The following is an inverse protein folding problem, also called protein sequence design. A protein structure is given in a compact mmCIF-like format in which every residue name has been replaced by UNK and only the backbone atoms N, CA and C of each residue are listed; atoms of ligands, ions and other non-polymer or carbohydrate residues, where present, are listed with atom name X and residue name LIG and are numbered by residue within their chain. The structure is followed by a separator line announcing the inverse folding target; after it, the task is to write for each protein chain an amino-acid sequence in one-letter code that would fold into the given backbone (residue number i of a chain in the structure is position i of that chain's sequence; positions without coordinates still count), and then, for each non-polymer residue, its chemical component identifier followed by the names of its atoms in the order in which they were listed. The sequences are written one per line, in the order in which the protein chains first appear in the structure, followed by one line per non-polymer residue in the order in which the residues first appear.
data_IF_226670868473
#
_entry.id   IF_226670868473
#
_cell.length_a   1.000
_cell.length_b   1.000
_cell.length_c   1.000
_cell.angle_alpha   90.00
_cell.angle_beta   90.00
_cell.angle_gamma   90.00
#
_symmetry.space_group_name_H-M   'P 1'
#
loop_
_entity.id
_entity.type
_entity.pdbx_description
1 polymer ?
#
# COMPACT_ATOMS: atom_id res chain seq x y z
N UNK A 1 4.17 0.93 26.43
CA UNK A 1 3.25 0.20 27.33
C UNK A 1 3.22 0.78 28.70
N UNK A 2 2.11 1.55 28.79
CA UNK A 2 2.02 1.80 30.28
C UNK A 2 0.45 1.08 30.47
N UNK A 3 0.29 0.62 31.90
CA UNK A 3 -0.27 0.12 32.58
C UNK A 3 -1.25 0.97 33.58
N UNK A 4 -2.33 1.61 33.40
CA UNK A 4 -2.90 2.43 34.59
C UNK A 4 -4.01 1.32 35.42
N UNK A 5 -3.83 1.92 36.52
CA UNK A 5 -4.33 0.89 37.56
C UNK A 5 -5.70 1.55 38.15
N UNK A 6 -6.63 0.64 37.97
CA UNK A 6 -8.41 0.38 37.99
C UNK A 6 -8.70 0.87 39.78
N UNK A 7 -9.41 2.59 39.84
CA UNK A 7 -9.70 2.42 41.16
C UNK A 7 -11.65 3.01 41.03
N UNK A 8 -11.97 1.56 42.08
CA UNK A 8 -13.64 1.23 42.26
C UNK A 8 -13.42 2.31 43.42
N UNK A 9 -14.63 3.04 42.55
CA UNK A 9 -15.52 4.02 43.71
C UNK A 9 -17.30 3.54 43.41
N UNK A 10 -17.36 2.91 44.56
CA UNK A 10 -18.90 2.20 44.35
C UNK A 10 -19.56 3.18 45.28
N UNK A 11 -20.25 4.11 44.99
CA UNK A 11 -21.21 5.05 44.98
C UNK A 11 -22.84 4.49 45.09
N UNK A 12 -22.89 4.14 46.26
CA UNK A 12 -24.50 3.72 46.19
C UNK A 12 -25.36 4.86 46.16
N UNK A 13 -26.34 4.95 44.47
CA UNK A 13 -27.11 5.67 44.09
C UNK A 13 -28.64 5.02 44.58
N UNK A 14 -29.94 5.82 45.13
CA UNK A 14 -30.66 4.84 45.27
C UNK A 14 -31.42 4.80 44.08
N UNK A 15 -32.00 3.51 43.88
CA UNK A 15 -32.72 3.59 42.32
C UNK A 15 -33.93 4.04 42.73
N UNK A 16 -33.83 5.38 41.71
CA UNK A 16 -35.00 5.88 41.20
C UNK A 16 -35.74 5.19 40.06
N UNK A 17 -36.97 4.01 40.28
CA UNK A 17 -37.58 3.67 39.33
C UNK A 17 -38.29 4.36 38.03
N UNK A 18 -37.03 4.51 37.29
CA UNK A 18 -36.95 4.71 35.73
C UNK A 18 -38.05 3.92 35.44
N UNK A 19 -39.17 4.16 35.38
CA UNK A 19 -40.66 3.45 33.84
C UNK A 19 -39.26 3.56 32.74
N UNK A 20 -38.62 2.47 32.46
CA UNK A 20 -38.40 2.11 31.28
C UNK A 20 -39.33 2.16 30.39
N UNK A 21 -39.99 2.71 28.91
CA UNK A 21 -40.57 2.53 28.33
C UNK A 21 -40.49 1.34 27.51
N UNK A 22 -40.98 -0.03 27.88
CA UNK A 22 -41.24 -0.95 27.38
C UNK A 22 -41.05 -1.31 25.84
N UNK A 23 -39.73 -1.17 24.83
CA UNK A 23 -40.05 -0.92 23.63
C UNK A 23 -41.28 -2.22 22.86
N UNK A 24 -42.21 -1.52 21.96
CA UNK A 24 -42.85 -2.38 21.15
C UNK A 24 -42.06 -3.78 20.09
N UNK A 25 -42.89 -4.43 19.86
CA UNK A 25 -42.27 -5.08 18.97
C UNK A 25 -42.15 -4.45 17.45
N UNK A 26 -42.76 -2.96 17.22
CA UNK A 26 -42.73 -2.61 15.99
C UNK A 26 -41.07 -1.94 16.28
N UNK A 27 -40.78 -0.90 17.52
CA UNK A 27 -39.91 0.13 17.63
C UNK A 27 -38.50 -0.94 17.93
N UNK A 28 -38.58 -2.02 17.87
CA UNK A 28 -37.59 -3.13 18.01
C UNK A 28 -37.32 -3.85 16.82
N UNK A 29 -38.19 -3.75 15.76
CA UNK A 29 -38.20 -4.09 14.14
C UNK A 29 -37.15 -3.14 13.52
N UNK A 30 -37.75 -1.99 13.93
CA UNK A 30 -36.83 -0.57 13.54
C UNK A 30 -35.35 -0.71 13.22
N UNK A 31 -35.04 -0.77 14.74
CA UNK A 31 -34.19 -0.45 15.12
C UNK A 31 -32.89 -2.00 14.72
N UNK A 32 -33.78 -2.53 14.90
CA UNK A 32 -33.30 -4.67 14.23
C UNK A 32 -32.51 -4.15 12.75
N UNK A 33 -33.97 -3.53 11.85
CA UNK A 33 -33.54 -2.75 10.43
C UNK A 33 -32.36 -1.78 10.10
N UNK A 34 -32.17 -1.10 11.18
CA UNK A 34 -31.47 0.01 10.69
C UNK A 34 -29.81 -0.80 11.70
N UNK A 35 -29.78 -1.55 12.25
CA UNK A 35 -28.78 -2.05 12.81
C UNK A 35 -27.93 -3.06 11.45
N UNK A 36 -29.27 -3.93 10.40
CA UNK A 36 -29.03 -4.39 9.52
C UNK A 36 -28.33 -3.38 8.35
N UNK A 37 -28.69 -2.35 8.40
CA UNK A 37 -28.09 -1.03 7.27
C UNK A 37 -26.69 -0.60 7.37
N UNK A 38 -26.66 -0.60 9.14
CA UNK A 38 -25.07 -0.50 9.26
C UNK A 38 -24.31 -1.12 8.85
N UNK A 39 -24.62 -3.13 9.21
CA UNK A 39 -23.82 -3.58 9.09
C UNK A 39 -23.88 -4.17 7.44
N UNK A 40 -24.31 -3.40 6.80
CA UNK A 40 -24.46 -3.10 5.08
C UNK A 40 -23.57 -2.26 4.60
N UNK A 41 -23.51 -0.95 5.42
CA UNK A 41 -22.39 0.17 5.21
C UNK A 41 -21.21 0.22 5.56
N UNK A 42 -20.78 -1.03 6.93
CA UNK A 42 -19.31 -1.24 7.48
C UNK A 42 -19.07 -2.13 6.29
N UNK A 43 -19.73 -3.18 5.52
CA UNK A 43 -19.10 -3.71 4.42
C UNK A 43 -18.66 -3.30 3.16
N UNK A 44 -19.32 -2.21 2.71
CA UNK A 44 -19.21 -1.67 2.26
C UNK A 44 -18.10 -0.70 2.29
N UNK A 45 -17.94 0.10 3.59
CA UNK A 45 -17.05 0.99 3.86
C UNK A 45 -15.41 0.04 3.67
N UNK A 46 -15.64 -1.56 4.12
CA UNK A 46 -14.20 -2.18 4.23
C UNK A 46 -13.75 -2.72 2.59
N UNK A 47 -14.83 -3.04 2.48
CA UNK A 47 -14.88 -2.88 0.61
C UNK A 47 -13.73 -2.02 -0.18
N UNK A 48 -14.33 -0.52 0.07
CA UNK A 48 -13.44 0.51 -0.43
C UNK A 48 -12.21 0.75 0.09
N UNK A 49 -12.07 0.60 1.08
CA UNK A 49 -10.96 0.36 2.32
C UNK A 49 -9.88 -0.27 1.32
N UNK A 50 -9.94 -1.99 1.16
CA UNK A 50 -9.21 -2.95 0.81
C UNK A 50 -8.95 -2.40 -0.48
N UNK A 51 -9.83 -1.74 -1.65
CA UNK A 51 -9.53 -0.92 -2.83
C UNK A 51 -8.30 0.72 -2.66
N UNK A 52 -8.51 1.26 -2.14
CA UNK A 52 -7.59 1.90 -1.61
C UNK A 52 -6.35 1.30 -1.28
N UNK A 53 -6.48 0.34 -0.26
CA UNK A 53 -5.16 -0.25 -0.10
C UNK A 53 -4.26 -1.01 -0.95
N UNK A 54 -5.09 -1.60 -1.65
CA UNK A 54 -4.21 -2.32 -3.22
C UNK A 54 -3.62 -1.03 -4.23
N UNK A 55 -4.34 0.07 -3.79
CA UNK A 55 -4.03 1.20 -4.90
C UNK A 55 -2.35 1.38 -4.42
N UNK A 56 -2.24 1.86 -2.80
CA UNK A 56 -1.19 2.54 -2.18
C UNK A 56 -0.23 1.48 -2.37
N UNK A 57 -0.30 -0.30 -2.31
CA UNK A 57 0.59 -0.90 -2.27
C UNK A 57 1.41 -1.01 -3.73
N UNK A 58 0.74 -0.80 -4.74
CA UNK A 58 0.99 -0.54 -6.18
C UNK A 58 2.06 0.44 -6.46
N UNK A 59 1.91 1.86 -5.32
CA UNK A 59 2.09 2.79 -5.34
C UNK A 59 3.69 2.74 -4.36
N UNK A 60 3.33 2.25 -3.32
CA UNK A 60 4.58 1.45 -3.11
C UNK A 60 5.55 0.93 -3.35
N UNK A 61 4.95 -0.75 -4.04
CA UNK A 61 6.09 -1.11 -4.70
C UNK A 61 6.32 -0.42 -5.90
N UNK A 62 5.62 -0.01 -6.82
CA UNK A 62 6.07 0.71 -8.03
C UNK A 62 7.87 2.03 -7.47
N UNK A 63 7.03 2.56 -6.36
CA UNK A 63 8.30 3.39 -5.75
C UNK A 63 9.68 2.73 -5.04
N UNK A 64 9.33 1.62 -4.87
CA UNK A 64 10.78 0.88 -4.18
C UNK A 64 11.22 0.47 -5.47
N UNK A 65 10.52 -0.20 -6.31
CA UNK A 65 11.32 -1.03 -7.73
C UNK A 65 12.09 0.72 -8.93
N UNK A 66 11.07 1.72 -8.48
CA UNK A 66 12.31 2.68 -9.24
C UNK A 66 12.99 3.27 -8.58
N UNK A 67 13.35 3.78 -7.15
CA UNK A 67 14.72 3.75 -6.38
C UNK A 67 15.81 2.77 -6.58
N UNK A 68 15.43 1.08 -6.40
CA UNK A 68 16.26 0.16 -6.57
C UNK A 68 16.61 0.65 -8.20
N UNK A 69 16.07 0.13 -9.08
CA UNK A 69 16.14 0.15 -10.46
C UNK A 69 16.91 1.43 -10.94
N UNK A 70 16.87 2.76 -10.24
CA UNK A 70 17.80 3.76 -10.69
C UNK A 70 19.48 3.49 -10.03
N UNK A 71 19.36 2.92 -8.74
CA UNK A 71 20.31 2.72 -8.08
C UNK A 71 21.64 1.36 -8.79
N UNK A 72 20.36 0.32 -9.27
CA UNK A 72 21.37 -0.42 -10.18
C UNK A 72 21.05 0.20 -11.19
N UNK A 73 20.88 1.23 -12.14
CA UNK A 73 21.18 1.57 -13.34
C UNK A 73 22.49 2.28 -13.41
N UNK A 74 22.89 2.98 -11.94
CA UNK A 74 23.88 3.95 -11.83
C UNK A 74 25.40 2.99 -12.02
N UNK A 75 25.14 1.56 -11.61
CA UNK A 75 25.57 -0.19 -10.85
C UNK A 75 26.51 -0.07 -11.99
N UNK A 76 25.38 -0.85 -12.77
CA UNK A 76 25.88 -0.88 -14.12
C UNK A 76 26.58 0.20 -15.14
N UNK A 77 26.10 0.96 -14.99
CA UNK A 77 26.82 2.19 -15.97
C UNK A 77 28.41 2.28 -15.59
N UNK A 78 28.49 2.18 -14.58
CA UNK A 78 30.00 2.12 -13.71
C UNK A 78 31.02 0.84 -14.05
N UNK A 79 30.25 -0.41 -13.83
CA UNK A 79 30.38 -1.73 -14.32
C UNK A 79 30.79 -1.85 -15.67
N UNK A 80 30.21 -0.91 -16.46
CA UNK A 80 30.31 -1.28 -18.12
C UNK A 80 31.76 -0.41 -18.35
N UNK A 81 31.68 0.83 -17.82
CA UNK A 81 32.86 1.88 -18.14
C UNK A 81 33.94 1.42 -17.51
N UNK A 82 33.90 0.03 -16.09
CA UNK A 82 35.46 -0.12 -15.77
C UNK A 82 35.62 -1.43 -16.80
N UNK A 83 34.89 -2.15 -17.15
CA UNK A 83 35.06 -3.21 -18.25
C UNK A 83 35.42 -2.71 -19.75
N UNK A 84 34.81 -2.07 -19.79
CA UNK A 84 36.11 -1.18 -21.47
C UNK A 84 37.07 -1.05 -21.11
N UNK A 85 37.54 -0.16 -19.77
CA UNK A 85 38.69 0.17 -19.69
C UNK A 85 39.76 -0.91 -19.42
N UNK A 86 39.11 -1.63 -18.44
CA UNK A 86 40.18 -3.27 -17.89
C UNK A 86 40.47 -3.51 -19.26
N UNK A 87 39.63 -3.86 -19.96
CA UNK A 87 39.71 -4.71 -21.65
C UNK A 87 40.26 -3.81 -22.27
N UNK A 88 40.19 -2.72 -22.45
CA UNK A 88 41.36 -1.68 -23.42
C UNK A 88 42.95 -1.83 -22.51
N UNK A 89 43.15 -2.07 -21.69
CA UNK A 89 44.08 -1.75 -20.56
C UNK A 89 45.09 -3.27 -20.51
N UNK A 90 44.36 -4.64 -20.69
CA UNK A 90 44.61 -5.86 -20.37
C UNK A 90 45.44 -6.24 -22.17
N UNK A 91 44.38 -5.79 -23.05
CA UNK A 91 44.55 -5.88 -24.39
C UNK A 91 45.96 -5.32 -24.92
N UNK A 92 46.03 -3.56 -24.57
CA UNK A 92 47.29 -3.32 -24.90
C UNK A 92 48.66 -3.96 -24.79
N UNK A 93 48.66 -4.38 -23.05
CA UNK A 93 50.03 -5.42 -23.04
C UNK A 93 50.16 -6.43 -23.93
N UNK A 94 49.19 -7.23 -24.56
CA UNK A 94 49.42 -8.02 -25.26
C UNK A 94 49.76 -7.77 -26.60
N UNK A 95 49.28 -6.84 -27.04
CA UNK A 95 49.26 -6.22 -28.52
C UNK A 95 50.61 -5.56 -28.77
N UNK A 96 51.52 -5.28 -27.93
CA UNK A 96 52.80 -4.93 -28.34
C UNK A 96 53.52 -6.31 -28.43
N UNK A 97 53.74 -7.13 -27.41
CA UNK A 97 54.32 -8.81 -28.06
C UNK A 97 53.95 -9.45 -28.82
N UNK A 98 52.88 -9.49 -28.99
CA UNK A 98 52.24 -10.19 -30.57
C UNK A 98 52.90 -9.46 -31.64
N UNK A 99 53.61 -8.68 -31.97
CA UNK A 99 54.26 -8.07 -32.86
C UNK A 99 55.39 -8.27 -32.93
N UNK A 100 56.17 -8.95 -31.73
CA UNK A 100 57.33 -9.48 -31.38
C UNK A 100 57.75 -10.22 -32.54
N UNK A 101 59.47 -10.20 -32.38
CA UNK A 101 60.41 -11.37 -33.83
C UNK A 101 60.43 -12.72 -33.32
N UNK A 102 60.47 -12.57 -31.80
CA UNK A 102 60.45 -13.87 -31.11
C UNK A 102 58.82 -14.53 -31.43
N UNK A 103 59.12 -16.38 -32.24
CA UNK A 103 57.37 -16.62 -32.85
C UNK A 103 57.16 -17.06 -31.54
N UNK A 104 58.03 -17.53 -30.51
CA UNK A 104 57.10 -18.14 -29.62
C UNK A 104 56.13 -17.25 -28.42
N UNK A 105 56.80 -16.06 -28.25
CA UNK A 105 56.47 -14.38 -27.14
C UNK A 105 55.25 -14.42 -28.45
N UNK A 106 55.15 -14.08 -29.46
CA UNK A 106 54.26 -13.39 -30.54
C UNK A 106 53.07 -14.59 -30.42
N UNK A 107 53.40 -15.83 -30.17
CA UNK A 107 52.20 -17.13 -30.31
C UNK A 107 51.56 -16.97 -28.71
N UNK A 108 52.10 -17.05 -27.89
CA UNK A 108 51.89 -16.66 -26.98
C UNK A 108 50.79 -15.01 -26.26
N UNK A 109 51.56 -14.37 -26.77
CA UNK A 109 50.48 -13.14 -26.69
C UNK A 109 49.45 -12.96 -27.52
N UNK A 110 48.82 -13.64 -28.69
CA UNK A 110 47.69 -14.27 -29.21
C UNK A 110 46.88 -14.66 -28.73
N UNK A 111 47.50 -16.11 -27.88
CA UNK A 111 46.50 -16.73 -27.66
C UNK A 111 46.09 -16.04 -26.27
N UNK A 112 47.06 -14.99 -25.46
CA UNK A 112 46.32 -14.47 -24.44
C UNK A 112 45.40 -13.36 -25.26
N UNK A 113 45.69 -12.57 -25.78
CA UNK A 113 44.89 -11.65 -26.82
C UNK A 113 43.38 -12.30 -27.09
N UNK A 114 43.50 -13.89 -27.75
CA UNK A 114 41.86 -14.47 -27.67
C UNK A 114 41.06 -14.48 -26.22
N UNK A 115 41.61 -15.18 -25.31
CA UNK A 115 41.27 -15.19 -24.09
C UNK A 115 40.53 -13.74 -23.59
N UNK A 116 41.43 -12.57 -23.58
CA UNK A 116 40.81 -11.38 -23.38
C UNK A 116 39.38 -10.75 -23.90
N UNK A 117 39.63 -11.29 -25.48
CA UNK A 117 38.93 -10.84 -26.41
C UNK A 117 37.27 -12.07 -25.82
N UNK A 118 37.73 -13.18 -25.44
CA UNK A 118 36.40 -13.92 -24.99
C UNK A 118 35.93 -13.57 -24.01
N UNK A 119 36.46 -13.66 -23.16
CA UNK A 119 36.38 -13.20 -21.71
C UNK A 119 35.51 -11.38 -21.74
N UNK A 120 35.96 -10.53 -22.28
CA UNK A 120 35.47 -9.52 -22.40
C UNK A 120 33.98 -10.03 -22.94
N UNK A 121 33.62 -10.53 -23.94
CA UNK A 121 32.67 -10.92 -24.74
C UNK A 121 31.54 -11.16 -23.58
N UNK A 122 31.69 -12.77 -22.73
CA UNK A 122 31.02 -13.22 -22.05
C UNK A 122 30.46 -12.62 -21.33
N UNK A 123 31.50 -11.37 -20.55
CA UNK A 123 31.20 -10.03 -19.29
C UNK A 123 30.52 -9.31 -19.95
N UNK A 124 30.36 -8.83 -21.23
CA UNK A 124 29.71 -8.03 -21.54
C UNK A 124 28.33 -8.17 -21.71
N UNK A 125 28.10 -9.47 -22.25
CA UNK A 125 26.43 -10.11 -22.60
C UNK A 125 26.16 -10.54 -21.35
N UNK A 126 26.80 -10.70 -20.29
CA UNK A 126 26.14 -10.80 -18.26
C UNK A 126 25.65 -8.91 -18.22
N UNK A 127 26.63 -8.05 -18.76
CA UNK A 127 26.10 -6.75 -18.25
C UNK A 127 25.31 -6.27 -19.06
N UNK A 128 24.88 -7.06 -20.18
CA UNK A 128 23.73 -6.30 -20.93
C UNK A 128 22.58 -7.01 -20.31
N UNK A 129 22.29 -8.38 -20.24
CA UNK A 129 21.19 -9.06 -19.68
C UNK A 129 20.94 -8.30 -17.94
N UNK A 130 22.22 -8.47 -16.98
CA UNK A 130 21.60 -7.14 -16.34
C UNK A 130 20.92 -5.76 -16.37
N UNK A 131 21.41 -5.55 -17.55
CA UNK A 131 21.01 -4.02 -18.19
C UNK A 131 19.48 -4.51 -18.24
N UNK A 132 19.17 -5.41 -19.16
CA UNK A 132 17.92 -5.55 -20.07
C UNK A 132 16.91 -6.11 -18.45
N UNK A 133 17.31 -6.49 -17.75
CA UNK A 133 16.19 -7.29 -16.13
C UNK A 133 16.03 -5.44 -15.91
N UNK A 134 16.99 -4.83 -15.49
CA UNK A 134 16.85 -3.60 -15.03
C UNK A 134 15.92 -2.58 -15.61
N UNK A 135 16.08 -2.46 -16.98
CA UNK A 135 14.93 -1.71 -17.43
C UNK A 135 13.52 -2.43 -17.84
N UNK A 136 13.39 -3.80 -17.51
CA UNK A 136 11.85 -4.52 -17.26
C UNK A 136 11.34 -3.79 -15.94
N UNK A 137 12.49 -4.54 -14.96
CA UNK A 137 11.89 -3.39 -13.94
C UNK A 137 11.56 -2.25 -13.35
N UNK A 138 12.48 -1.61 -14.07
CA UNK A 138 12.03 0.28 -14.07
C UNK A 138 10.91 0.48 -15.29
N UNK A 139 9.93 -0.42 -16.25
CA UNK A 139 9.06 -0.45 -16.91
C UNK A 139 8.03 -1.02 -16.27
N UNK A 140 8.22 -1.98 -15.07
CA UNK A 140 6.74 -2.32 -14.11
C UNK A 140 6.82 -1.48 -13.00
N UNK A 141 7.87 -0.58 -12.83
CA UNK A 141 7.79 0.19 -11.16
C UNK A 141 6.90 1.48 -12.05
N UNK A 142 6.94 1.73 -13.52
CA UNK A 142 6.45 3.05 -13.43
C UNK A 142 4.65 2.45 -14.01
N UNK A 143 4.44 1.11 -14.20
CA UNK A 143 3.34 0.38 -14.79
C UNK A 143 2.28 0.41 -13.49
N UNK A 144 3.20 0.16 -12.44
CA UNK A 144 2.64 0.09 -11.08
C UNK A 144 2.64 1.49 -10.41
N UNK A 145 2.84 2.74 -10.61
CA UNK A 145 2.99 4.26 -10.38
C UNK A 145 1.36 4.69 -11.16
N UNK A 146 1.61 4.75 -12.16
CA UNK A 146 0.42 4.76 -12.69
C UNK A 146 -0.61 3.88 -12.35
N UNK A 147 -0.66 3.21 -12.73
CA UNK A 147 -2.06 2.06 -11.86
C UNK A 147 -2.70 2.52 -10.47
N UNK A 148 -1.57 3.05 -10.12
CA UNK A 148 -1.33 3.24 -8.65
C UNK A 148 -2.00 4.80 -7.99
N UNK A 149 -2.10 5.50 -8.69
CA UNK A 149 -2.08 7.07 -8.59
C UNK A 149 -3.28 7.02 -9.63
N UNK A 150 -3.67 6.25 -10.64
CA UNK A 150 -4.82 6.32 -11.36
C UNK A 150 -6.26 6.02 -10.60
N UNK A 151 -5.98 5.01 -9.47
CA UNK A 151 -7.05 4.10 -9.24
C UNK A 151 -7.15 5.01 -7.72
N UNK A 152 -6.00 5.32 -7.10
CA UNK A 152 -6.51 6.50 -5.69
C UNK A 152 -7.48 7.17 -5.44
N UNK A 153 -7.45 7.81 -6.32
CA UNK A 153 -8.31 9.50 -6.65
C UNK A 153 -9.91 8.71 -6.77
N UNK A 154 -10.04 7.50 -7.35
CA UNK A 154 -11.43 6.97 -7.71
C UNK A 154 -11.66 5.69 -6.37
N UNK A 155 -10.88 5.56 -5.83
CA UNK A 155 -11.20 4.69 -4.60
C UNK A 155 -11.37 5.47 -3.02
N UNK A 156 -10.49 6.29 -2.96
CA UNK A 156 -11.11 7.51 -2.22
C UNK A 156 -11.99 8.03 -2.07
N UNK A 157 -12.53 8.30 -3.39
CA UNK A 157 -14.14 8.88 -3.33
C UNK A 157 -15.29 8.02 -3.12
N UNK A 158 -14.81 6.96 -3.49
CA UNK A 158 -15.67 5.60 -2.97
C UNK A 158 -15.78 5.33 -1.45
N UNK A 159 -14.32 5.73 -0.95
CA UNK A 159 -14.26 5.28 0.19
C UNK A 159 -14.96 6.19 1.02
N UNK A 160 -14.72 7.58 1.21
CA UNK A 160 -15.76 9.01 1.23
C UNK A 160 -17.19 8.69 1.37
N UNK A 161 -17.36 8.38 0.32
CA UNK A 161 -19.24 7.87 -0.22
C UNK A 161 -19.45 7.10 1.06
N UNK A 162 -18.98 5.81 1.07
CA UNK A 162 -19.48 4.61 1.64
C UNK A 162 -18.94 5.25 3.14
N UNK A 163 -18.18 6.19 3.72
CA UNK A 163 -18.23 6.52 5.08
C UNK A 163 -19.40 7.33 5.38
N UNK A 164 -19.64 8.58 4.50
CA UNK A 164 -20.80 9.22 4.20
C UNK A 164 -21.94 8.71 4.75
N UNK A 165 -22.31 7.28 3.77
CA UNK A 165 -23.52 6.57 3.70
C UNK A 165 -23.33 5.59 5.48
N UNK A 166 -22.65 5.67 5.82
CA UNK A 166 -22.38 4.63 7.57
C UNK A 166 -22.44 5.79 8.40
N UNK A 167 -21.93 6.82 8.17
CA UNK A 167 -22.25 8.01 9.54
C UNK A 167 -23.54 8.17 9.58
N UNK A 168 -24.23 8.31 8.06
CA UNK A 168 -25.59 9.28 8.33
C UNK A 168 -26.54 7.85 8.91
N UNK A 169 -26.14 6.17 8.45
CA UNK A 169 -26.97 4.83 9.23
C UNK A 169 -26.61 4.89 10.66
N UNK A 170 -25.95 5.76 11.36
CA UNK A 170 -25.19 5.34 12.37
C UNK A 170 -26.67 6.65 13.27
N UNK A 171 -26.44 7.93 12.68
CA UNK A 171 -27.15 8.81 13.28
C UNK A 171 -28.13 8.55 13.11
N UNK A 172 -29.20 8.20 12.21
CA UNK A 172 -30.23 7.24 12.25
C UNK A 172 -30.69 6.61 13.05
N UNK A 173 -30.07 6.14 13.28
CA UNK A 173 -30.25 4.76 14.61
C UNK A 173 -30.00 5.31 15.53
N UNK A 174 -29.29 6.34 16.59
CA UNK A 174 -28.82 7.45 17.35
C UNK A 174 -30.32 8.04 17.62
N UNK A 175 -30.77 8.57 16.52
CA UNK A 175 -32.14 9.65 16.90
C UNK A 175 -33.42 8.76 16.35
N UNK A 176 -33.59 7.63 15.78
CA UNK A 176 -34.58 6.94 17.05
C UNK A 176 -34.45 6.17 17.99
N UNK A 177 -33.16 5.94 18.50
CA UNK A 177 -33.18 5.32 19.86
C UNK A 177 -33.24 6.71 20.86
N UNK A 178 -32.69 7.81 20.77
CA UNK A 178 -33.34 9.21 21.71
C UNK A 178 -34.38 9.29 21.46
N UNK A 179 -35.36 8.99 20.17
CA UNK A 179 -36.95 9.20 20.32
C UNK A 179 -37.73 8.28 21.10
N UNK A 180 -37.59 6.95 20.98
CA UNK A 180 -38.00 5.81 21.61
C UNK A 180 -37.74 6.03 23.53
N UNK A 181 -36.11 6.56 23.51
CA UNK A 181 -36.06 7.11 25.16
C UNK A 181 -37.22 8.10 25.60
N UNK A 182 -37.37 8.50 24.66
CA UNK A 182 -38.15 10.52 25.27
C UNK A 182 -39.24 9.56 26.07
N UNK A 183 -38.93 10.33 27.25
CA UNK A 183 -40.52 10.40 28.15
C UNK A 183 -41.67 11.24 27.60
N UNK A 184 -42.71 11.18 27.35
CA UNK A 184 -43.35 11.78 27.11
C UNK A 184 -44.10 12.47 28.91
N UNK A 185 -43.87 13.63 28.55
CA UNK A 185 -44.47 14.59 29.64
C UNK A 185 -45.53 14.50 29.24
N UNK A 186 -46.55 13.76 30.75
CA UNK A 186 -48.17 13.71 30.91
C UNK A 186 -48.23 15.02 30.44
N UNK A 187 -49.40 14.96 29.16
CA UNK A 187 -50.21 16.20 28.67
C UNK A 187 -51.18 16.74 29.89
N UNK A 188 -51.29 17.48 30.90
CA UNK A 188 -52.13 17.80 31.80
C UNK A 188 -53.34 18.26 31.54
N UNK A 189 -54.21 17.10 31.86
CA UNK A 189 -55.54 17.00 31.56
C UNK A 189 -56.53 17.89 32.38
N UNK A 190 -56.42 18.85 32.20
CA UNK A 190 -57.51 20.33 32.54
C UNK A 190 -58.61 19.61 32.80
N UNK A 191 -59.17 18.99 34.18
CA UNK A 191 -60.38 18.72 34.73
C UNK A 191 -61.09 19.64 34.45
N UNK A 192 -62.48 19.70 33.57
CA UNK A 192 -63.44 20.70 33.64
C UNK A 192 -64.13 20.80 34.85
N UNK A 193 -64.18 21.84 35.47
CA UNK A 193 -65.24 21.71 36.97
C UNK A 193 -66.30 22.79 36.49
N UNK A 194 -67.50 21.97 36.74
CA UNK A 194 -68.49 22.65 36.72
C UNK A 194 -68.82 23.60 38.03
#
# INVERSE_FOLDING_TARGET
MKIFIIALFATLIPLKAISQKTWTSKDSAAVAKLNKTITLAEAKVEKAQIKVDYADSLIQIGTSQLEEGKTLQKQLKAETKTLSKQYATDRKQFLKISKSKDKDEATEAKAELKKIDTQYKIDSKELLNKTKANDKLLSTADKNLTKGKSYIKDYERTLKEAQASLEYSKEELEWTLEDLNAVDEPKDSKKKKK
#
